data_IF_594579560819
#
_entry.id   IF_594579560819
#
_cell.length_a   1.000
_cell.length_b   1.000
_cell.length_c   1.000
_cell.angle_alpha   90.00
_cell.angle_beta   90.00
_cell.angle_gamma   90.00
#
_symmetry.space_group_name_H-M   'P 1'
#
loop_
_entity.id
_entity.type
_entity.pdbx_description
1 polymer ?
#
# COMPACT_ATOMS: atom_id res chain seq x y z
N UNK A 1 14.73 -20.59 -0.04
CA UNK A 1 14.11 -19.18 -0.80
C UNK A 1 12.78 -18.30 -0.02
N UNK A 2 12.80 -17.20 -0.18
CA UNK A 2 11.81 -16.61 1.03
C UNK A 2 11.49 -14.88 -0.21
N UNK A 3 10.64 -14.66 0.24
CA UNK A 3 9.88 -13.74 -0.12
C UNK A 3 9.42 -12.93 0.83
N UNK A 4 10.36 -11.46 1.06
CA UNK A 4 10.09 -10.45 1.85
C UNK A 4 9.23 -9.03 1.64
N UNK A 5 7.56 -8.99 2.16
CA UNK A 5 6.76 -8.30 1.24
C UNK A 5 6.39 -7.10 3.08
N UNK A 6 7.21 -6.11 1.90
CA UNK A 6 7.38 -4.91 2.58
C UNK A 6 5.59 -4.04 2.15
N UNK A 7 4.84 -3.34 3.08
CA UNK A 7 3.82 -2.12 3.00
C UNK A 7 4.75 -1.12 2.68
N UNK A 8 3.94 0.31 2.64
CA UNK A 8 4.85 1.44 2.02
C UNK A 8 6.11 1.47 2.66
N UNK A 9 7.44 1.91 1.72
CA UNK A 9 8.25 1.99 2.62
C UNK A 9 8.58 3.51 1.95
N UNK A 10 9.42 4.18 3.10
CA UNK A 10 9.87 5.60 2.78
C UNK A 10 11.17 5.63 2.19
N UNK A 11 11.32 5.53 0.93
CA UNK A 11 12.81 5.92 0.33
C UNK A 11 12.65 6.95 -1.07
N UNK A 12 13.67 7.44 -1.67
CA UNK A 12 13.47 8.58 -2.47
C UNK A 12 12.12 7.81 -3.87
N UNK A 13 11.67 6.70 -3.78
CA UNK A 13 11.11 5.86 -4.74
C UNK A 13 10.05 6.77 -4.75
N UNK A 14 9.32 6.83 -3.78
CA UNK A 14 8.08 7.20 -3.56
C UNK A 14 7.65 9.26 -4.31
N UNK A 15 8.91 9.78 -3.38
CA UNK A 15 8.99 10.64 -3.63
C UNK A 15 9.28 11.72 -5.46
N UNK A 16 9.99 10.36 -5.80
CA UNK A 16 9.91 11.06 -7.26
C UNK A 16 8.80 10.38 -8.07
N UNK A 17 8.10 9.27 -7.55
CA UNK A 17 7.09 8.97 -8.17
C UNK A 17 5.25 10.23 -7.94
N UNK A 18 5.48 10.70 -6.39
CA UNK A 18 4.41 12.03 -6.35
C UNK A 18 4.98 12.97 -7.67
N UNK A 19 6.32 12.77 -7.85
CA UNK A 19 6.71 14.30 -8.24
C UNK A 19 6.66 14.17 -9.87
N UNK A 20 6.48 13.11 -10.52
CA UNK A 20 6.16 12.28 -11.79
C UNK A 20 4.74 13.21 -11.75
N UNK A 21 3.82 11.87 -11.04
CA UNK A 21 2.12 12.38 -10.75
C UNK A 21 1.93 13.99 -11.23
N UNK A 22 2.30 14.84 -10.02
CA UNK A 22 1.86 15.58 -10.18
C UNK A 22 1.94 16.46 -11.53
N UNK A 23 3.46 16.22 -12.23
CA UNK A 23 3.72 16.12 -13.20
C UNK A 23 3.12 16.04 -14.80
N UNK A 24 2.60 14.90 -14.63
CA UNK A 24 2.27 14.02 -15.95
C UNK A 24 1.12 14.37 -16.39
N UNK A 25 0.91 14.09 -17.60
CA UNK A 25 -0.22 14.58 -18.61
C UNK A 25 -1.61 13.47 -18.56
N UNK A 26 -2.13 14.13 -18.04
CA UNK A 26 -3.69 13.02 -17.95
C UNK A 26 -4.77 13.34 -19.02
N UNK A 27 -4.41 14.07 -20.35
CA UNK A 27 -5.31 14.81 -21.27
C UNK A 27 -5.45 13.31 -22.05
N UNK A 28 -5.10 11.88 -22.20
CA UNK A 28 -5.32 10.78 -22.91
C UNK A 28 -6.49 10.04 -21.67
N UNK A 29 -6.35 10.56 -20.30
CA UNK A 29 -7.02 9.92 -19.61
C UNK A 29 -8.71 10.61 -19.67
N UNK A 30 -9.77 9.66 -19.28
CA UNK A 30 -11.25 10.04 -19.05
C UNK A 30 -11.13 10.89 -17.94
N UNK A 31 -12.70 12.31 -18.39
CA UNK A 31 -11.67 12.89 -16.88
C UNK A 31 -11.92 12.67 -15.64
N UNK A 32 -13.49 11.68 -15.47
CA UNK A 32 -13.60 11.19 -14.52
C UNK A 32 -12.24 10.55 -13.93
N UNK A 33 -12.01 9.66 -14.58
CA UNK A 33 -10.70 8.48 -13.84
C UNK A 33 -9.41 9.63 -13.66
N UNK A 34 -9.65 10.52 -14.89
CA UNK A 34 -8.52 11.29 -13.99
C UNK A 34 -8.81 12.32 -12.88
N UNK A 35 -9.91 12.87 -12.31
CA UNK A 35 -10.44 13.52 -11.09
C UNK A 35 -9.89 12.82 -10.03
N UNK A 36 -10.79 10.94 -10.07
CA UNK A 36 -10.46 10.35 -9.23
C UNK A 36 -8.99 10.24 -8.87
N UNK A 37 -8.18 9.86 -9.80
CA UNK A 37 -6.72 9.78 -9.58
C UNK A 37 -5.90 10.81 -8.86
N UNK A 38 -6.19 11.63 -9.28
CA UNK A 38 -5.59 13.29 -8.80
C UNK A 38 -5.64 13.96 -7.15
N UNK A 39 -7.52 13.96 -7.32
CA UNK A 39 -7.63 14.41 -6.31
C UNK A 39 -8.16 13.65 -4.91
N UNK A 40 -8.00 12.46 -4.92
CA UNK A 40 -8.42 11.35 -4.59
C UNK A 40 -7.64 10.37 -3.83
N UNK A 41 -7.27 9.70 -4.83
CA UNK A 41 -6.21 8.34 -5.19
C UNK A 41 -4.74 8.94 -4.92
N UNK A 42 -4.04 9.98 -5.31
CA UNK A 42 -2.96 10.35 -4.81
C UNK A 42 -2.46 10.83 -3.32
N UNK A 43 -3.55 11.79 -2.87
CA UNK A 43 -4.12 12.12 -1.41
C UNK A 43 -4.03 11.22 -0.36
N UNK A 44 -4.87 9.80 -1.06
CA UNK A 44 -5.24 8.95 0.37
C UNK A 44 -4.06 8.08 0.08
N UNK A 45 -3.06 7.77 -1.18
CA UNK A 45 -1.74 7.41 -0.99
C UNK A 45 -0.85 7.84 -0.05
N UNK A 46 -0.56 9.41 -0.24
CA UNK A 46 0.07 10.09 0.35
C UNK A 46 -0.20 9.69 1.71
N UNK A 47 -1.34 9.92 2.67
CA UNK A 47 -1.64 10.03 4.08
C UNK A 47 -1.55 8.29 4.56
N UNK A 48 -1.51 7.05 3.47
CA UNK A 48 -1.13 5.87 3.27
C UNK A 48 0.63 5.75 4.24
N UNK A 49 0.96 6.56 3.04
CA UNK A 49 2.13 6.10 3.18
C UNK A 49 2.93 6.75 4.24
N UNK A 50 2.44 8.12 4.77
CA UNK A 50 2.66 8.95 5.98
C UNK A 50 2.40 8.02 7.05
N UNK A 51 1.45 7.47 7.31
CA UNK A 51 1.15 6.60 8.46
C UNK A 51 1.58 5.38 8.75
N UNK A 52 1.40 4.68 7.27
CA UNK A 52 2.00 3.38 7.27
C UNK A 52 3.17 2.60 6.80
N UNK A 53 4.22 4.03 6.20
CA UNK A 53 5.65 3.89 6.75
C UNK A 53 6.68 3.36 7.06
N UNK A 54 7.27 2.06 6.30
CA UNK A 54 8.00 1.89 7.36
C UNK A 54 9.75 2.24 6.49
N UNK A 55 11.08 1.55 7.50
CA UNK A 55 12.17 2.85 6.89
C UNK A 55 12.71 1.71 6.48
N UNK A 56 14.23 2.02 5.22
CA UNK A 56 14.68 1.29 4.83
C UNK A 56 15.35 0.03 5.71
N UNK A 57 15.44 1.05 7.35
CA UNK A 57 16.39 -0.29 8.25
C UNK A 57 15.47 -1.15 8.66
N UNK A 58 13.87 -0.68 8.41
CA UNK A 58 13.00 -1.69 9.01
C UNK A 58 12.75 -3.13 8.16
N UNK A 59 12.86 -2.57 7.11
CA UNK A 59 13.28 -3.87 5.79
C UNK A 59 14.33 -4.40 5.69
N UNK A 60 15.84 -4.19 6.21
CA UNK A 60 16.92 -4.97 6.74
C UNK A 60 17.09 -5.67 7.47
N UNK A 61 16.30 -4.95 8.47
CA UNK A 61 16.22 -6.36 10.31
C UNK A 61 15.39 -6.93 9.86
N UNK A 62 13.91 -7.12 9.02
CA UNK A 62 13.22 -8.06 8.54
C UNK A 62 13.84 -9.36 7.83
N UNK A 63 14.66 -8.80 6.77
CA UNK A 63 15.53 -9.33 5.58
C UNK A 63 16.90 -10.07 6.70
N UNK A 64 17.36 -9.34 7.98
CA UNK A 64 18.39 -10.15 8.31
C UNK A 64 17.68 -11.29 9.01
N UNK A 65 16.36 -11.19 9.63
CA UNK A 65 15.87 -12.31 10.77
C UNK A 65 15.56 -13.09 9.53
N UNK A 66 15.10 -12.93 8.34
CA UNK A 66 14.77 -14.26 7.28
C UNK A 66 16.06 -15.00 7.13
N UNK A 67 17.44 -14.52 7.05
CA UNK A 67 18.50 -15.07 6.52
C UNK A 67 19.12 -15.85 7.55
N UNK A 68 18.80 -15.45 9.22
CA UNK A 68 19.19 -15.74 10.26
C UNK A 68 18.35 -17.17 10.48
N UNK A 69 17.07 -17.43 9.96
CA UNK A 69 16.31 -18.24 10.51
C UNK A 69 16.65 -19.79 9.97
N UNK A 70 16.65 -20.51 11.08
CA UNK A 70 17.07 -21.82 11.22
C UNK A 70 15.80 -23.02 9.59
N UNK A 71 15.10 -22.45 9.53
CA UNK A 71 13.95 -22.79 8.73
C UNK A 71 13.23 -21.26 8.29
N UNK A 72 13.67 -20.89 7.27
CA UNK A 72 13.06 -19.52 6.89
C UNK A 72 11.72 -19.56 5.81
N UNK A 73 10.64 -18.93 6.71
CA UNK A 73 9.55 -19.08 5.75
C UNK A 73 9.34 -18.60 4.44
N UNK A 74 8.53 -19.19 3.16
CA UNK A 74 8.27 -18.95 2.14
C UNK A 74 7.90 -17.36 1.82
N UNK A 75 7.50 -16.89 2.52
CA UNK A 75 7.00 -15.35 2.37
C UNK A 75 6.94 -14.73 4.02
N UNK A 76 7.29 -13.48 3.99
CA UNK A 76 7.49 -12.82 5.50
C UNK A 76 7.17 -11.13 5.52
N UNK A 77 5.56 -11.23 5.61
CA UNK A 77 5.67 -9.97 5.93
C UNK A 77 5.91 -9.03 6.63
N UNK A 78 6.09 -7.77 6.01
CA UNK A 78 7.21 -6.49 7.40
C UNK A 78 5.74 -5.79 7.71
N UNK A 79 4.67 -5.92 7.41
CA UNK A 79 3.68 -4.66 7.84
C UNK A 79 2.64 -5.32 8.63
N UNK A 80 2.45 -5.17 9.61
CA UNK A 80 1.42 -6.18 9.70
C UNK A 80 -0.19 -5.49 9.67
N UNK A 81 -0.32 -4.19 9.42
CA UNK A 81 -1.66 -3.57 9.36
C UNK A 81 -2.13 -4.22 7.55
N UNK A 82 -1.42 -4.52 6.85
CA UNK A 82 -2.01 -4.99 5.60
C UNK A 82 -2.48 -6.58 6.10
N UNK A 83 -2.68 -7.34 7.19
CA UNK A 83 -2.88 -8.60 7.42
C UNK A 83 -4.64 -9.25 6.80
N UNK A 84 -5.31 -7.88 7.29
CA UNK A 84 -6.70 -8.09 7.26
C UNK A 84 -7.50 -7.72 6.10
N UNK A 85 -6.37 -7.20 5.00
CA UNK A 85 -6.29 -6.93 3.85
C UNK A 85 -6.22 -8.55 2.65
N UNK A 86 -5.08 -9.32 3.54
CA UNK A 86 -4.99 -10.84 2.84
C UNK A 86 -5.34 -11.48 3.29
N UNK A 87 -5.58 -11.29 4.42
CA UNK A 87 -7.31 -12.43 4.99
C UNK A 87 -8.93 -12.34 4.46
N UNK A 88 -8.81 -11.11 4.22
CA UNK A 88 -10.18 -11.02 3.19
C UNK A 88 -9.88 -11.69 1.63
N UNK A 89 -8.69 -11.53 1.09
CA UNK A 89 -8.42 -12.01 -0.04
C UNK A 89 -8.21 -13.79 0.13
N UNK A 90 -8.21 -14.17 0.43
CA UNK A 90 -7.91 -15.59 1.32
C UNK A 90 -9.30 -16.32 1.52
N UNK A 91 -10.50 -15.58 2.15
CA UNK A 91 -11.68 -15.62 2.37
C UNK A 91 -12.36 -16.03 1.64
N UNK A 92 -12.55 -14.83 0.61
CA UNK A 92 -13.44 -14.83 -0.82
C UNK A 92 -12.09 -15.23 -1.96
N UNK A 93 -12.35 -16.33 -2.52
CA UNK A 93 -12.16 -16.59 -3.67
C UNK A 93 -12.20 -16.05 -5.24
N UNK A 94 -13.28 -15.27 -4.99
CA UNK A 94 -13.83 -14.60 -6.18
C UNK A 94 -13.28 -12.93 -6.14
N UNK A 95 -12.64 -12.61 -5.09
CA UNK A 95 -12.01 -11.18 -5.37
C UNK A 95 -13.12 -10.40 -4.42
N UNK A 96 -14.26 -10.54 -4.77
CA UNK A 96 -15.17 -9.27 -4.51
C UNK A 96 -15.30 -8.94 -3.13
N UNK A 97 -14.92 -9.44 -2.08
CA UNK A 97 -14.70 -9.07 -0.64
C UNK A 97 -13.69 -8.03 -0.55
N UNK A 98 -12.44 -8.47 -1.15
CA UNK A 98 -11.19 -7.47 -1.43
C UNK A 98 -11.48 -6.49 -1.82
N UNK A 99 -12.28 -6.63 -3.13
CA UNK A 99 -12.32 -5.19 -3.91
C UNK A 99 -13.04 -4.15 -3.23
N UNK A 100 -14.34 -4.84 -3.05
CA UNK A 100 -15.38 -4.01 -2.40
C UNK A 100 -14.51 -3.13 -1.09
N UNK A 101 -13.93 -3.78 -0.43
CA UNK A 101 -13.35 -3.20 0.89
C UNK A 101 -12.32 -2.28 0.57
N UNK A 102 -11.08 -2.84 -0.35
CA UNK A 102 -10.40 -1.52 -1.12
C UNK A 102 -11.06 -0.09 -1.66
N UNK A 103 -12.14 -0.65 -2.46
CA UNK A 103 -12.74 0.51 -2.92
C UNK A 103 -13.78 1.25 -2.02
N UNK A 104 -13.68 0.72 -0.96
CA UNK A 104 -14.71 1.64 -0.04
C UNK A 104 -13.91 2.42 0.75
N UNK A 105 -12.92 1.50 1.35
CA UNK A 105 -11.97 2.23 1.68
C UNK A 105 -10.95 3.51 1.39
N UNK A 106 -10.48 3.41 0.02
CA UNK A 106 -9.44 4.09 -0.71
C UNK A 106 -10.50 5.46 -1.59
N UNK A 107 -11.59 4.93 -1.88
CA UNK A 107 -12.58 5.76 -2.78
C UNK A 107 -13.81 6.60 -2.11
N UNK A 108 -14.41 5.74 -1.33
CA UNK A 108 -16.00 5.96 -0.92
C UNK A 108 -15.98 6.54 0.78
N UNK A 109 -15.03 5.96 1.73
CA UNK A 109 -14.97 6.58 3.04
C UNK A 109 -13.97 6.99 3.42
N UNK A 110 -13.45 8.12 2.70
CA UNK A 110 -11.80 8.22 2.71
C UNK A 110 -11.50 9.31 4.11
N UNK A 111 -12.95 9.40 5.09
CA UNK A 111 -12.81 10.13 6.18
C UNK A 111 -12.41 8.75 7.24
N UNK A 112 -13.39 7.76 6.86
CA UNK A 112 -12.74 6.58 7.61
C UNK A 112 -11.05 6.12 7.53
N UNK A 113 -11.15 6.08 6.19
CA UNK A 113 -9.63 6.16 6.14
C UNK A 113 -8.55 6.61 7.04
N UNK A 114 -8.82 8.15 6.85
CA UNK A 114 -8.18 8.96 7.40
C UNK A 114 -8.02 8.93 8.67
N UNK A 115 -9.00 8.87 9.48
CA UNK A 115 -9.45 8.15 11.08
C UNK A 115 -8.69 7.19 11.48
N UNK A 116 -9.01 6.09 10.64
CA UNK A 116 -7.91 4.86 10.92
C UNK A 116 -6.01 4.66 11.06
N UNK A 117 -5.69 5.80 10.13
CA UNK A 117 -4.59 5.92 10.04
C UNK A 117 -4.01 7.00 10.80
N UNK A 118 -4.70 7.93 11.56
CA UNK A 118 -3.77 8.46 12.71
C UNK A 118 -3.48 8.23 14.16
#
# INVERSE_FOLDING_TARGET
>A
ISLVEPGPVMTEFETKLYEEAERADYSRTDPETAEIFTNLYLRNSKDVFASLGQTPEDIAEHTLRVIEAARPPFRHQTNAAYTPMAALKHADPSGALVTDAFYKLVFKYDAVLRLGLR
#
